data_IF_368232319832
#
_entry.id   IF_368232319832
#
_cell.length_a   1.000
_cell.length_b   1.000
_cell.length_c   1.000
_cell.angle_alpha   90.00
_cell.angle_beta   90.00
_cell.angle_gamma   90.00
#
_symmetry.space_group_name_H-M   'P 1'
#
loop_
_entity.id
_entity.type
_entity.pdbx_description
1 polymer ?
#
# COMPACT_ATOMS: atom_id res chain seq x y z
N UNK A 1 -8.22 -10.04 33.46
CA UNK A 1 -9.06 -9.06 33.76
C UNK A 1 -10.45 -9.71 34.96
N UNK A 2 -9.83 -8.47 35.90
CA UNK A 2 -10.80 -9.06 37.06
C UNK A 2 -11.99 -8.14 37.16
N UNK A 3 -13.28 -8.77 37.16
CA UNK A 3 -14.59 -8.61 37.74
C UNK A 3 -14.78 -8.48 38.91
N UNK A 4 -14.63 -7.38 39.56
CA UNK A 4 -15.34 -6.86 40.56
C UNK A 4 -16.59 -7.11 40.52
N UNK A 5 -17.41 -8.10 41.37
CA UNK A 5 -18.90 -7.96 41.45
C UNK A 5 -19.00 -7.78 42.93
N UNK A 6 -20.02 -6.25 43.13
CA UNK A 6 -20.39 -5.45 44.16
C UNK A 6 -21.60 -6.22 44.81
N UNK A 7 -21.44 -6.51 45.89
CA UNK A 7 -23.07 -7.15 46.31
C UNK A 7 -23.17 -6.36 47.43
N UNK A 8 -24.11 -5.99 46.90
CA UNK A 8 -25.04 -4.58 48.37
C UNK A 8 -25.83 -5.79 49.23
N UNK A 9 -25.46 -5.38 50.39
CA UNK A 9 -25.76 -5.86 51.36
C UNK A 9 -26.92 -5.22 51.69
N UNK A 10 -27.94 -5.64 51.95
CA UNK A 10 -29.63 -5.26 52.33
C UNK A 10 -29.36 -5.80 53.19
N UNK A 11 -29.44 -4.43 54.13
CA UNK A 11 -29.66 -4.83 55.80
C UNK A 11 -31.18 -5.29 56.21
N UNK A 12 -32.02 -6.17 56.59
CA UNK A 12 -33.23 -6.60 57.09
C UNK A 12 -33.78 -5.48 57.64
N UNK A 13 -35.25 -4.76 57.68
CA UNK A 13 -35.49 -3.65 58.13
C UNK A 13 -36.54 -4.43 59.37
N UNK A 14 -36.54 -3.99 60.54
CA UNK A 14 -36.81 -4.54 61.58
C UNK A 14 -39.30 -4.28 61.60
N UNK A 15 -39.59 -5.44 62.13
CA UNK A 15 -40.78 -5.00 61.68
C UNK A 15 -41.27 -4.55 62.24
N UNK A 16 -43.00 -3.58 61.82
CA UNK A 16 -43.62 -2.80 62.35
C UNK A 16 -43.91 -2.97 64.10
N UNK A 17 -43.76 -2.29 65.16
CA UNK A 17 -44.47 -2.15 66.16
C UNK A 17 -45.88 -2.38 66.25
N UNK A 18 -46.10 -3.43 66.69
CA UNK A 18 -47.66 -3.33 66.48
C UNK A 18 -47.95 -2.65 68.37
N UNK A 19 -48.93 -1.90 67.97
CA UNK A 19 -50.21 -1.43 68.76
C UNK A 19 -50.28 -2.07 69.89
N UNK A 20 -50.18 -2.26 70.91
CA UNK A 20 -50.81 -2.36 71.95
C UNK A 20 -52.37 -1.87 72.17
N UNK A 21 -53.33 -2.62 72.44
CA UNK A 21 -54.66 -1.66 72.31
C UNK A 21 -54.86 -0.91 73.87
N UNK A 22 -55.28 0.05 73.61
CA UNK A 22 -55.64 0.76 75.18
C UNK A 22 -56.29 -0.11 76.53
N UNK A 23 -55.63 -0.13 77.21
CA UNK A 23 -56.85 -1.16 78.41
C UNK A 23 -57.87 -0.26 78.20
N UNK A 24 -58.98 -0.99 78.28
CA UNK A 24 -60.37 0.00 78.67
C UNK A 24 -60.22 0.03 80.68
N UNK A 25 -60.31 0.77 81.20
CA UNK A 25 -60.76 0.35 82.56
C UNK A 25 -61.99 0.59 82.42
N UNK A 26 -62.41 -0.62 82.51
CA UNK A 26 -63.83 -0.80 83.36
C UNK A 26 -63.74 0.06 84.74
N UNK A 27 -64.78 0.31 85.52
CA UNK A 27 -64.52 0.46 87.19
C UNK A 27 -64.67 -0.38 87.79
N UNK A 28 -63.82 -0.39 88.37
CA UNK A 28 -63.37 -1.73 89.47
C UNK A 28 -64.91 -1.74 89.95
N UNK A 29 -65.37 -2.86 90.15
CA UNK A 29 -66.78 -2.80 91.28
C UNK A 29 -66.09 -2.65 92.71
N UNK A 30 -66.34 -1.92 93.64
CA UNK A 30 -66.03 -2.15 95.18
C UNK A 30 -66.08 -3.19 95.60
N UNK A 31 -65.43 -4.16 95.79
CA UNK A 31 -65.68 -5.02 96.29
C UNK A 31 -66.07 -5.31 97.88
N UNK A 32 -65.62 -4.27 98.87
CA UNK A 32 -65.64 -3.88 100.01
C UNK A 32 -66.61 -3.44 100.48
N UNK A 33 -67.48 -2.61 99.30
CA UNK A 33 -69.00 -1.85 100.14
C UNK A 33 -70.39 -2.58 99.65
N UNK A 34 -70.06 -3.76 98.95
CA UNK A 34 -71.25 -4.39 98.51
C UNK A 34 -72.29 -5.01 100.17
N UNK A 35 -73.34 -3.92 100.07
CA UNK A 35 -74.06 -4.41 101.08
C UNK A 35 -75.69 -5.28 100.27
N UNK A 36 -76.03 -5.64 99.28
CA UNK A 36 -76.69 -6.52 98.61
C UNK A 36 -75.96 -7.49 98.07
N UNK A 37 -77.07 -8.47 98.92
CA UNK A 37 -76.84 -10.29 98.01
C UNK A 37 -76.94 -10.33 96.76
N UNK A 38 -77.90 -9.57 95.45
CA UNK A 38 -77.26 -9.06 94.36
C UNK A 38 -76.01 -8.69 93.87
N UNK A 39 -75.68 -7.72 94.87
CA UNK A 39 -74.45 -6.69 94.57
C UNK A 39 -73.27 -7.78 94.65
N UNK A 40 -73.11 -8.89 95.93
CA UNK A 40 -72.01 -9.69 96.23
C UNK A 40 -72.20 -10.86 94.57
N UNK A 41 -73.72 -11.31 94.06
CA UNK A 41 -73.82 -12.32 93.14
C UNK A 41 -72.65 -11.48 91.67
N UNK A 42 -73.01 -9.85 91.20
CA UNK A 42 -72.23 -9.23 90.29
C UNK A 42 -70.99 -9.20 90.46
N UNK A 43 -70.18 -8.97 91.91
CA UNK A 43 -69.21 -8.58 91.60
C UNK A 43 -68.32 -10.13 91.73
N UNK A 44 -69.15 -11.45 92.04
CA UNK A 44 -68.81 -12.65 92.04
C UNK A 44 -68.40 -13.18 90.63
N UNK A 45 -69.12 -12.96 90.08
CA UNK A 45 -69.28 -13.29 88.38
C UNK A 45 -68.59 -12.60 87.36
N UNK A 46 -68.52 -11.44 87.50
CA UNK A 46 -67.09 -10.72 87.31
C UNK A 46 -66.01 -11.06 87.77
N UNK A 47 -65.65 -11.16 89.05
CA UNK A 47 -64.35 -12.10 89.50
C UNK A 47 -64.04 -12.90 88.59
N UNK A 48 -65.44 -13.86 88.48
CA UNK A 48 -65.18 -14.99 87.44
C UNK A 48 -64.87 -15.33 86.12
N UNK A 49 -65.31 -14.05 85.78
CA UNK A 49 -65.01 -13.53 84.64
C UNK A 49 -63.71 -13.01 84.03
N UNK A 50 -63.44 -11.98 85.05
CA UNK A 50 -61.70 -11.67 84.99
C UNK A 50 -60.66 -13.03 85.22
N UNK A 51 -61.22 -13.52 86.31
CA UNK A 51 -60.11 -15.43 86.50
C UNK A 51 -60.36 -15.77 85.14
N UNK A 52 -61.13 -16.30 84.36
CA UNK A 52 -61.68 -17.16 83.31
C UNK A 52 -60.67 -15.87 82.02
N UNK A 53 -60.77 -14.61 82.02
CA UNK A 53 -59.82 -13.81 81.29
C UNK A 53 -58.32 -13.95 81.55
N UNK A 54 -58.16 -14.13 82.60
CA UNK A 54 -56.56 -14.19 83.50
C UNK A 54 -55.94 -15.42 83.51
N UNK A 55 -56.40 -16.50 83.26
CA UNK A 55 -56.26 -17.95 83.16
C UNK A 55 -56.15 -18.12 81.39
N UNK A 56 -57.44 -17.42 80.61
CA UNK A 56 -57.30 -17.85 79.24
C UNK A 56 -55.41 -16.88 78.86
N UNK A 57 -55.42 -15.52 79.14
CA UNK A 57 -54.35 -15.02 78.96
C UNK A 57 -52.79 -15.76 79.71
N UNK A 58 -52.87 -16.74 80.25
CA UNK A 58 -51.43 -17.52 80.94
C UNK A 58 -51.54 -18.43 80.10
N UNK A 59 -52.70 -19.29 80.16
CA UNK A 59 -52.85 -20.75 79.00
C UNK A 59 -52.09 -19.94 77.63
N UNK A 60 -52.22 -18.98 77.22
CA UNK A 60 -51.63 -18.01 75.61
C UNK A 60 -50.53 -17.93 76.12
N UNK A 61 -49.90 -17.22 77.09
CA UNK A 61 -48.63 -16.98 77.26
C UNK A 61 -47.90 -18.35 77.41
N UNK A 62 -48.50 -19.15 78.20
CA UNK A 62 -47.70 -20.67 78.20
C UNK A 62 -47.52 -21.57 76.60
N UNK A 63 -48.80 -21.34 75.61
CA UNK A 63 -48.40 -22.17 74.80
C UNK A 63 -47.32 -20.79 74.00
N UNK A 64 -47.60 -19.59 73.97
CA UNK A 64 -46.43 -19.14 73.14
C UNK A 64 -45.33 -19.27 73.77
N UNK A 65 -44.64 -19.07 74.88
CA UNK A 65 -43.62 -19.93 75.49
C UNK A 65 -43.31 -20.99 75.18
N UNK A 66 -43.91 -22.03 75.01
CA UNK A 66 -43.99 -23.34 74.23
C UNK A 66 -43.32 -23.43 73.17
N UNK A 67 -43.96 -22.53 72.15
CA UNK A 67 -43.54 -22.38 70.70
C UNK A 67 -42.33 -21.48 70.40
N UNK A 68 -42.33 -20.34 71.24
CA UNK A 68 -40.65 -19.87 71.34
C UNK A 68 -39.65 -20.57 71.61
N UNK A 69 -39.62 -21.64 72.72
CA UNK A 69 -38.62 -22.84 73.30
C UNK A 69 -38.73 -23.74 71.61
N UNK A 70 -39.87 -24.34 70.97
CA UNK A 70 -39.56 -25.11 70.18
C UNK A 70 -38.75 -23.76 68.95
N UNK A 71 -39.23 -22.79 68.80
CA UNK A 71 -38.69 -22.06 67.53
C UNK A 71 -37.26 -21.76 68.17
N UNK A 72 -36.52 -21.95 69.35
CA UNK A 72 -35.07 -21.65 69.68
C UNK A 72 -34.70 -23.22 69.59
N UNK A 73 -35.29 -24.03 69.46
CA UNK A 73 -34.65 -25.24 69.45
C UNK A 73 -34.27 -25.59 67.82
N UNK A 74 -35.17 -24.83 67.05
CA UNK A 74 -34.83 -24.65 65.42
C UNK A 74 -33.53 -24.27 65.13
N UNK A 75 -33.87 -22.82 65.95
CA UNK A 75 -32.58 -22.30 65.35
C UNK A 75 -31.16 -22.51 66.16
N UNK A 76 -31.30 -23.40 66.93
CA UNK A 76 -30.12 -23.95 67.61
C UNK A 76 -29.58 -25.07 66.62
N UNK A 77 -30.25 -25.83 66.41
CA UNK A 77 -30.42 -26.74 65.36
C UNK A 77 -29.88 -26.26 64.07
N UNK A 78 -30.63 -25.23 63.49
CA UNK A 78 -29.84 -24.26 62.23
C UNK A 78 -28.56 -24.07 62.43
N UNK A 79 -28.18 -23.09 63.28
CA UNK A 79 -27.02 -22.94 63.85
C UNK A 79 -25.91 -24.00 63.81
N UNK A 80 -26.01 -25.12 64.59
CA UNK A 80 -25.27 -26.16 64.69
C UNK A 80 -24.51 -26.63 63.22
N UNK A 81 -25.71 -27.02 62.33
CA UNK A 81 -26.05 -27.38 60.95
C UNK A 81 -24.97 -26.21 60.11
N UNK A 82 -25.56 -24.79 60.48
CA UNK A 82 -24.66 -23.99 59.98
C UNK A 82 -23.47 -24.08 60.01
N UNK A 83 -22.81 -24.24 61.12
CA UNK A 83 -21.81 -24.54 62.03
C UNK A 83 -20.89 -25.44 61.61
N UNK A 84 -21.66 -26.65 61.54
CA UNK A 84 -21.04 -27.63 60.58
C UNK A 84 -20.20 -27.81 59.18
N UNK A 85 -21.49 -27.02 58.48
CA UNK A 85 -21.20 -26.83 57.24
C UNK A 85 -20.05 -25.86 56.81
N UNK A 86 -20.32 -25.04 57.76
CA UNK A 86 -19.33 -23.72 57.44
C UNK A 86 -17.81 -24.49 58.12
N UNK A 87 -17.67 -25.36 58.78
CA UNK A 87 -16.52 -26.21 59.27
C UNK A 87 -15.76 -27.16 58.06
N UNK A 88 -17.02 -28.12 57.64
CA UNK A 88 -16.50 -28.59 56.89
C UNK A 88 -16.25 -27.83 55.47
N UNK A 89 -17.20 -26.53 55.07
CA UNK A 89 -16.38 -25.82 53.71
C UNK A 89 -15.19 -25.58 53.74
N UNK A 90 -15.13 -24.92 55.63
CA UNK A 90 -13.31 -24.37 55.25
C UNK A 90 -12.38 -25.58 55.71
N UNK A 91 -12.97 -26.30 55.69
CA UNK A 91 -11.96 -27.95 55.60
C UNK A 91 -11.73 -28.28 54.37
N UNK A 92 -12.61 -28.62 53.01
CA UNK A 92 -12.51 -28.58 51.73
C UNK A 92 -11.40 -27.58 51.03
N UNK A 93 -12.08 -26.15 51.55
CA UNK A 93 -11.56 -24.98 50.78
C UNK A 93 -10.03 -25.11 50.87
N UNK A 94 -9.76 -24.83 52.83
CA UNK A 94 -7.90 -24.67 53.36
C UNK A 94 -7.15 -25.47 52.94
N UNK A 95 -8.01 -27.21 53.30
CA UNK A 95 -6.91 -28.35 53.41
C UNK A 95 -7.19 -28.90 51.68
N UNK A 96 -7.99 -29.08 50.79
CA UNK A 96 -8.23 -30.13 49.75
C UNK A 96 -7.34 -28.95 48.95
N UNK A 97 -8.75 -28.13 48.92
CA UNK A 97 -8.74 -26.97 47.04
C UNK A 97 -6.82 -26.05 47.49
N UNK A 98 -6.71 -25.93 48.63
CA UNK A 98 -5.05 -25.19 49.32
C UNK A 98 -3.88 -25.80 48.50
N UNK A 99 -4.04 -27.80 49.06
CA UNK A 99 -3.09 -28.23 48.25
C UNK A 99 -2.95 -28.75 47.00
N UNK A 100 -4.40 -28.52 46.69
CA UNK A 100 -4.39 -29.23 45.15
C UNK A 100 -3.96 -27.79 44.31
N UNK A 101 -4.46 -26.47 44.84
CA UNK A 101 -3.97 -25.07 44.19
C UNK A 101 -2.74 -25.03 44.09
N UNK A 102 -1.41 -25.51 45.08
CA UNK A 102 -0.59 -25.68 45.53
C UNK A 102 0.23 -26.38 44.48
N UNK A 103 -0.61 -27.47 44.15
CA UNK A 103 0.01 -28.68 43.40
C UNK A 103 0.14 -28.30 42.05
N UNK A 104 -1.03 -27.79 41.22
CA UNK A 104 -1.52 -27.50 40.03
C UNK A 104 -0.45 -26.10 39.86
N UNK A 105 0.04 -25.18 40.44
CA UNK A 105 0.89 -24.05 40.28
C UNK A 105 2.09 -24.78 40.79
N UNK A 106 2.70 -25.38 41.07
CA UNK A 106 3.75 -26.39 41.28
C UNK A 106 3.95 -26.83 39.63
N UNK A 107 3.01 -27.69 39.31
CA UNK A 107 3.36 -28.12 37.84
C UNK A 107 3.61 -27.12 37.06
N UNK A 108 2.25 -25.95 37.13
CA UNK A 108 2.07 -25.07 36.12
C UNK A 108 3.62 -24.29 35.62
N UNK A 109 3.81 -24.52 36.89
CA UNK A 109 5.18 -23.33 37.22
C UNK A 109 6.76 -24.72 36.18
N UNK A 110 6.21 -25.70 36.41
CA UNK A 110 7.68 -26.35 36.10
C UNK A 110 7.14 -26.71 34.79
N UNK A 111 5.78 -27.07 33.75
CA UNK A 111 5.81 -26.81 32.42
C UNK A 111 5.94 -25.65 32.07
N UNK A 112 5.63 -24.45 32.54
CA UNK A 112 6.65 -23.10 31.94
C UNK A 112 7.52 -22.93 32.04
N UNK A 113 8.43 -23.30 32.61
CA UNK A 113 9.74 -24.12 33.04
C UNK A 113 10.33 -24.39 31.89
N UNK A 114 9.89 -25.66 31.82
CA UNK A 114 9.80 -26.52 30.46
C UNK A 114 9.78 -26.10 29.18
N UNK A 115 8.74 -25.29 28.90
CA UNK A 115 8.42 -24.84 27.67
C UNK A 115 9.22 -23.27 27.30
N UNK A 116 10.04 -23.01 28.34
CA UNK A 116 11.20 -21.66 28.17
C UNK A 116 12.49 -22.33 27.95
N UNK A 117 12.49 -23.36 28.30
CA UNK A 117 13.77 -24.23 28.20
C UNK A 117 13.70 -24.84 26.43
N UNK A 118 12.34 -25.58 26.69
CA UNK A 118 11.91 -25.74 25.01
C UNK A 118 12.31 -24.91 24.01
N UNK A 119 11.81 -23.50 24.11
CA UNK A 119 11.86 -22.65 23.61
C UNK A 119 13.04 -22.01 22.95
N UNK A 120 14.14 -22.36 24.25
CA UNK A 120 15.39 -21.77 23.86
C UNK A 120 16.28 -22.38 23.40
N UNK A 121 15.89 -24.24 23.41
CA UNK A 121 16.75 -24.87 22.17
C UNK A 121 16.28 -24.96 21.38
N UNK A 122 15.11 -24.75 20.56
CA UNK A 122 14.41 -24.53 19.27
C UNK A 122 15.02 -23.27 18.72
N UNK A 123 15.33 -22.16 19.48
CA UNK A 123 15.62 -21.17 19.09
C UNK A 123 17.50 -20.89 18.80
N UNK A 124 18.10 -21.86 19.66
CA UNK A 124 19.80 -22.30 19.49
C UNK A 124 19.78 -23.14 18.08
N UNK A 125 19.18 -24.58 18.00
CA UNK A 125 18.86 -25.31 16.76
C UNK A 125 19.04 -24.45 15.60
N UNK A 126 17.78 -23.19 15.38
CA UNK A 126 17.76 -22.69 14.46
C UNK A 126 19.07 -21.90 14.26
N UNK A 127 19.40 -21.19 15.63
CA UNK A 127 20.76 -20.66 14.88
C UNK A 127 22.09 -21.57 14.05
N UNK A 128 21.83 -22.39 14.61
CA UNK A 128 22.89 -23.76 14.13
C UNK A 128 23.01 -24.07 12.92
N UNK A 129 21.15 -24.52 12.92
CA UNK A 129 21.40 -24.89 11.12
C UNK A 129 21.08 -23.66 10.11
N UNK A 130 21.19 -22.74 10.53
CA UNK A 130 21.22 -21.52 9.65
C UNK A 130 22.79 -20.91 9.42
N UNK A 131 23.84 -21.26 10.50
CA UNK A 131 25.11 -20.93 10.07
C UNK A 131 25.86 -22.21 9.56
N UNK A 132 25.04 -23.33 9.69
CA UNK A 132 25.81 -24.85 9.14
C UNK A 132 25.40 -24.28 7.17
N UNK A 133 24.29 -23.98 7.04
CA UNK A 133 23.58 -23.54 5.69
C UNK A 133 24.56 -22.53 5.34
N UNK A 134 24.99 -21.30 5.91
CA UNK A 134 25.73 -20.72 5.59
C UNK A 134 27.17 -20.58 5.20
N UNK A 135 27.76 -21.55 6.23
CA UNK A 135 28.98 -22.46 6.22
C UNK A 135 29.24 -22.99 4.96
N UNK A 136 28.08 -24.08 4.50
CA UNK A 136 27.86 -25.13 3.09
C UNK A 136 27.45 -24.14 1.79
N UNK A 137 26.63 -22.61 1.89
CA UNK A 137 27.03 -21.66 0.89
C UNK A 137 28.07 -21.26 0.41
N UNK A 138 29.25 -20.81 1.56
CA UNK A 138 29.96 -20.04 1.69
C UNK A 138 31.47 -20.92 0.67
N UNK A 139 31.27 -22.36 1.50
CA UNK A 139 32.29 -23.49 0.62
C UNK A 139 31.70 -23.61 -0.59
N UNK A 140 30.30 -23.62 -0.83
CA UNK A 140 29.78 -23.63 -2.27
C UNK A 140 30.12 -22.70 -3.23
N UNK A 141 29.98 -21.32 -2.61
CA UNK A 141 30.56 -20.62 -3.90
C UNK A 141 31.79 -20.61 -3.78
N UNK A 142 32.84 -20.60 -3.20
CA UNK A 142 34.28 -20.74 -2.86
C UNK A 142 34.59 -22.47 -4.06
N UNK A 143 34.08 -23.35 -4.19
CA UNK A 143 34.32 -24.17 -5.13
C UNK A 143 33.32 -24.24 -6.67
N UNK A 144 32.60 -23.26 -6.41
CA UNK A 144 31.94 -23.00 -7.57
C UNK A 144 32.80 -22.10 -8.36
N UNK A 145 33.11 -20.90 -7.83
CA UNK A 145 34.15 -20.16 -8.64
C UNK A 145 35.63 -20.62 -9.24
N UNK A 146 35.98 -21.90 -8.47
CA UNK A 146 36.94 -22.54 -8.70
C UNK A 146 36.78 -22.70 -10.50
N UNK A 147 38.01 -23.84 -11.09
CA UNK A 147 37.90 -24.59 -12.10
C UNK A 147 37.19 -25.94 -12.31
N UNK A 148 36.59 -25.91 -12.83
CA UNK A 148 35.29 -25.26 -13.84
C UNK A 148 34.54 -24.33 -13.31
N UNK A 149 34.26 -23.25 -13.97
CA UNK A 149 33.65 -22.01 -12.80
C UNK A 149 31.85 -22.11 -13.35
N UNK A 150 31.30 -22.94 -12.29
CA UNK A 150 29.68 -22.71 -12.41
C UNK A 150 28.72 -21.18 -11.74
N UNK A 151 28.97 -20.09 -12.36
CA UNK A 151 28.16 -18.92 -12.19
C UNK A 151 26.77 -19.08 -11.61
N UNK A 152 26.07 -19.92 -12.48
CA UNK A 152 25.03 -20.09 -12.14
C UNK A 152 24.52 -20.62 -10.21
N UNK A 153 25.68 -22.07 -10.46
CA UNK A 153 25.67 -22.31 -8.84
C UNK A 153 26.01 -21.49 -7.78
N UNK A 154 27.10 -20.81 -8.13
CA UNK A 154 28.07 -19.42 -6.93
C UNK A 154 26.43 -18.39 -6.72
N UNK A 155 25.81 -18.23 -7.94
CA UNK A 155 24.71 -17.53 -7.75
C UNK A 155 23.33 -17.74 -6.45
N UNK A 156 23.13 -18.99 -6.99
CA UNK A 156 22.53 -19.99 -6.13
C UNK A 156 22.80 -20.21 -4.96
N UNK A 157 23.92 -19.94 -4.47
CA UNK A 157 24.34 -20.18 -2.75
C UNK A 157 23.94 -19.19 -2.44
N UNK A 158 24.96 -17.75 -3.26
CA UNK A 158 24.93 -16.16 -2.41
C UNK A 158 23.24 -15.96 -2.14
N UNK A 159 22.33 -17.05 -3.19
CA UNK A 159 20.59 -15.83 -3.14
C UNK A 159 20.41 -16.89 -1.72
N UNK A 160 20.69 -18.29 -1.53
CA UNK A 160 20.56 -18.97 -0.33
C UNK A 160 21.35 -18.50 0.96
N UNK A 161 22.39 -17.97 0.82
CA UNK A 161 23.03 -17.33 2.13
C UNK A 161 22.06 -15.86 2.28
N UNK A 162 22.40 -14.97 1.14
CA UNK A 162 20.91 -14.02 1.82
C UNK A 162 19.67 -14.12 2.02
N UNK A 163 18.89 -15.30 2.39
CA UNK A 163 18.39 -15.50 3.13
C UNK A 163 18.23 -15.93 4.65
N UNK A 164 19.61 -15.86 5.19
CA UNK A 164 20.15 -16.30 6.69
C UNK A 164 19.84 -14.65 7.48
N UNK A 165 19.34 -14.52 8.15
CA UNK A 165 19.03 -13.31 8.97
C UNK A 165 20.58 -13.04 9.21
N UNK A 166 21.02 -11.43 8.88
CA UNK A 166 21.89 -10.30 8.93
C UNK A 166 22.67 -10.40 10.33
N UNK A 167 21.60 -10.85 11.27
CA UNK A 167 21.81 -10.92 12.68
C UNK A 167 22.94 -11.94 13.09
N UNK A 168 22.51 -13.04 12.00
CA UNK A 168 23.15 -14.21 12.36
C UNK A 168 24.82 -14.36 11.40
N UNK A 169 24.69 -13.90 9.99
CA UNK A 169 25.68 -14.10 9.53
C UNK A 169 26.67 -12.84 9.88
N UNK A 170 26.53 -12.00 10.90
CA UNK A 170 27.56 -10.95 11.79
C UNK A 170 27.52 -11.51 13.16
N UNK A 171 27.30 -12.56 13.56
CA UNK A 171 27.23 -12.78 14.82
C UNK A 171 28.25 -13.53 15.11
N UNK A 172 28.61 -13.31 16.42
CA UNK A 172 30.03 -13.90 16.95
C UNK A 172 30.42 -15.48 16.55
N UNK A 173 28.96 -16.28 16.58
CA UNK A 173 28.92 -17.56 16.59
C UNK A 173 29.75 -18.07 15.11
N UNK A 174 29.09 -17.06 13.78
CA UNK A 174 29.11 -17.47 12.57
C UNK A 174 30.59 -17.45 12.33
N UNK A 175 31.07 -16.34 12.73
CA UNK A 175 32.33 -15.65 12.43
C UNK A 175 33.27 -16.40 13.00
N UNK A 176 33.40 -17.16 13.79
CA UNK A 176 33.84 -18.15 14.79
C UNK A 176 33.99 -19.72 13.68
N UNK A 177 32.40 -20.35 13.45
CA UNK A 177 32.46 -21.57 13.07
C UNK A 177 32.44 -21.79 11.42
N UNK A 178 32.01 -20.48 10.74
CA UNK A 178 32.28 -20.65 9.27
C UNK A 178 33.68 -20.77 8.68
N UNK A 179 34.79 -19.61 9.11
CA UNK A 179 35.73 -19.91 8.41
C UNK A 179 36.51 -21.03 8.47
N UNK A 180 36.93 -21.18 7.40
CA UNK A 180 37.48 -22.58 7.04
C UNK A 180 39.24 -22.57 6.33
N UNK A 181 40.05 -23.46 5.96
CA UNK A 181 41.18 -23.42 5.78
C UNK A 181 41.11 -22.65 4.02
N UNK A 182 40.24 -23.07 3.32
CA UNK A 182 39.84 -22.86 2.04
C UNK A 182 39.12 -21.27 2.02
N UNK A 183 38.41 -21.02 3.30
CA UNK A 183 37.91 -19.84 3.01
C UNK A 183 37.84 -18.87 4.80
N UNK A 184 39.37 -18.56 4.73
CA UNK A 184 39.60 -18.19 6.44
C UNK A 184 38.90 -16.39 6.68
N UNK A 185 38.47 -15.54 5.74
CA UNK A 185 37.73 -14.73 6.33
C UNK A 185 36.49 -14.63 6.72
N UNK A 186 35.62 -13.27 7.36
CA UNK A 186 34.62 -13.74 8.02
C UNK A 186 33.31 -13.92 7.09
N UNK A 187 32.45 -14.94 7.27
CA UNK A 187 31.12 -15.00 6.04
C UNK A 187 30.51 -13.83 5.61
N UNK A 188 30.61 -12.65 5.91
CA UNK A 188 30.34 -11.18 5.75
C UNK A 188 30.75 -11.05 4.68
N UNK A 189 32.21 -10.70 4.23
CA UNK A 189 33.00 -10.30 3.85
C UNK A 189 33.20 -10.94 2.65
N UNK A 190 33.19 -12.46 3.10
CA UNK A 190 33.42 -13.59 2.16
C UNK A 190 32.12 -13.44 0.81
N UNK A 191 31.16 -13.37 1.56
CA UNK A 191 30.19 -13.14 0.58
C UNK A 191 29.76 -12.07 -0.32
N UNK A 192 30.28 -10.75 0.03
CA UNK A 192 30.53 -9.57 -0.20
C UNK A 192 31.13 -9.77 -1.42
N UNK A 193 32.33 -10.00 -1.25
CA UNK A 193 33.33 -10.25 -2.11
C UNK A 193 33.29 -10.71 -3.39
N UNK A 194 32.67 -12.28 -3.10
CA UNK A 194 32.17 -13.02 -3.99
C UNK A 194 31.33 -12.69 -5.13
N UNK A 195 30.21 -11.76 -4.25
CA UNK A 195 28.79 -11.26 -5.06
C UNK A 195 29.60 -9.84 -5.74
N UNK A 196 30.47 -9.41 -5.87
CA UNK A 196 31.15 -8.20 -6.07
C UNK A 196 31.87 -8.30 -7.54
N UNK A 197 33.01 -10.01 -7.34
CA UNK A 197 33.66 -10.69 -8.70
C UNK A 197 32.64 -11.17 -9.20
N UNK A 198 31.03 -11.95 -8.93
CA UNK A 198 30.71 -12.25 -9.57
C UNK A 198 29.87 -10.46 -10.18
N UNK A 199 29.18 -10.51 -9.78
CA UNK A 199 28.82 -8.82 -10.23
C UNK A 199 29.66 -8.23 -11.49
N UNK A 200 30.85 -7.85 -11.09
CA UNK A 200 31.88 -7.69 -12.38
C UNK A 200 31.89 -8.97 -13.29
N UNK A 201 31.99 -9.81 -13.28
CA UNK A 201 31.95 -11.41 -14.21
C UNK A 201 30.91 -11.26 -15.09
N UNK A 202 28.96 -11.02 -14.43
CA UNK A 202 27.97 -10.60 -15.44
C UNK A 202 27.89 -9.24 -15.78
N UNK A 203 28.95 -8.62 -15.18
CA UNK A 203 28.67 -7.07 -16.25
C UNK A 203 29.46 -7.36 -17.98
N UNK A 204 30.64 -7.73 -17.37
CA UNK A 204 31.37 -8.21 -18.66
C UNK A 204 30.89 -9.45 -19.77
N UNK A 205 30.47 -10.50 -19.40
CA UNK A 205 29.70 -11.52 -20.29
C UNK A 205 28.56 -10.84 -21.11
N UNK A 206 27.41 -10.08 -20.08
CA UNK A 206 25.86 -9.43 -20.40
C UNK A 206 26.63 -7.99 -21.45
N UNK A 207 27.81 -7.69 -21.31
CA UNK A 207 28.14 -6.57 -22.51
C UNK A 207 28.53 -7.27 -23.89
N UNK A 208 29.46 -8.35 -23.49
CA UNK A 208 29.77 -9.30 -24.55
C UNK A 208 28.60 -9.70 -25.36
N UNK A 209 27.85 -10.38 -24.93
CA UNK A 209 26.53 -10.80 -25.22
C UNK A 209 25.75 -9.95 -26.33
N UNK A 210 25.72 -8.23 -25.42
CA UNK A 210 24.68 -7.33 -26.33
C UNK A 210 25.84 -7.35 -27.19
N UNK A 211 26.68 -7.14 -27.59
CA UNK A 211 27.82 -7.00 -28.67
C UNK A 211 27.82 -7.99 -30.09
N UNK A 212 27.71 -9.38 -29.12
CA UNK A 212 27.03 -10.67 -29.83
C UNK A 212 25.55 -10.89 -30.19
N UNK A 213 25.04 -9.70 -29.90
CA UNK A 213 23.32 -9.30 -30.09
C UNK A 213 22.49 -11.17 -29.98
N UNK A 214 23.12 -11.99 -28.57
CA UNK A 214 22.65 -13.21 -28.16
C UNK A 214 21.77 -12.27 -27.27
N UNK A 215 20.38 -12.74 -27.69
CA UNK A 215 19.72 -12.28 -26.61
C UNK A 215 19.17 -13.68 -25.70
N UNK A 216 19.35 -14.89 -25.64
CA UNK A 216 19.39 -15.68 -24.67
C UNK A 216 20.08 -15.44 -23.67
N UNK A 217 21.44 -15.18 -23.52
CA UNK A 217 22.91 -14.82 -23.02
C UNK A 217 22.23 -13.64 -22.15
N UNK A 218 21.80 -12.52 -22.86
CA UNK A 218 21.38 -11.32 -22.34
C UNK A 218 20.37 -11.80 -20.94
N UNK A 219 19.29 -12.29 -21.43
CA UNK A 219 18.27 -13.03 -20.65
C UNK A 219 18.93 -13.91 -19.47
N UNK A 220 19.75 -14.66 -19.68
CA UNK A 220 20.19 -15.79 -18.76
C UNK A 220 21.07 -14.85 -18.03
N UNK A 221 21.66 -14.41 -17.56
CA UNK A 221 22.58 -13.05 -17.33
C UNK A 221 22.22 -12.04 -16.56
N UNK A 222 20.67 -11.51 -17.20
CA UNK A 222 19.95 -10.27 -16.47
C UNK A 222 18.99 -11.17 -15.52
N UNK A 223 19.15 -12.50 -15.37
CA UNK A 223 18.01 -13.54 -14.74
C UNK A 223 19.18 -13.62 -13.20
N UNK A 224 20.49 -13.39 -13.49
CA UNK A 224 21.38 -13.53 -12.55
C UNK A 224 21.64 -12.56 -11.13
N UNK A 225 21.76 -11.24 -11.74
CA UNK A 225 21.67 -10.24 -10.84
C UNK A 225 20.99 -10.14 -9.57
N UNK A 226 19.67 -10.65 -9.52
CA UNK A 226 19.02 -10.36 -8.30
C UNK A 226 18.95 -11.63 -7.00
N UNK A 227 20.24 -12.50 -8.00
CA UNK A 227 20.62 -13.83 -6.87
C UNK A 227 21.65 -13.17 -6.11
N UNK A 228 22.51 -12.50 -6.71
CA UNK A 228 23.81 -11.81 -6.08
C UNK A 228 23.32 -10.66 -4.93
N UNK A 229 22.11 -10.12 -5.27
CA UNK A 229 21.76 -8.84 -4.42
C UNK A 229 22.16 -7.36 -4.67
N UNK A 230 21.95 -7.57 -6.31
CA UNK A 230 22.50 -6.78 -7.72
C UNK A 230 21.69 -6.27 -7.94
N UNK A 231 20.65 -6.45 -7.37
CA UNK A 231 19.30 -6.31 -8.61
C UNK A 231 19.10 -4.84 -9.38
N UNK A 232 19.83 -3.74 -8.65
CA UNK A 232 19.86 -2.24 -9.23
C UNK A 232 20.76 -1.97 -10.36
N UNK A 233 22.00 -3.08 -10.11
CA UNK A 233 22.90 -2.94 -11.18
C UNK A 233 22.66 -4.00 -12.35
N UNK A 234 22.03 -4.76 -12.39
CA UNK A 234 21.02 -5.61 -13.63
C UNK A 234 19.83 -4.73 -13.84
N UNK A 235 19.27 -4.52 -13.94
CA UNK A 235 17.83 -3.33 -14.30
C UNK A 235 18.81 -1.74 -14.86
N UNK A 236 19.67 -1.49 -14.14
CA UNK A 236 20.86 -0.25 -14.88
C UNK A 236 21.16 -0.57 -16.14
N UNK A 237 22.45 -1.44 -16.05
CA UNK A 237 22.14 -2.33 -17.81
C UNK A 237 21.56 -3.16 -18.17
N UNK A 238 20.78 -3.57 -17.95
CA UNK A 238 19.57 -4.01 -18.85
C UNK A 238 18.98 -2.71 -19.29
N UNK A 239 18.45 -1.62 -18.65
CA UNK A 239 17.78 -0.43 -19.16
C UNK A 239 19.11 0.26 -20.30
N UNK A 240 20.02 0.26 -19.83
CA UNK A 240 21.04 0.41 -21.32
C UNK A 240 20.81 0.03 -22.67
N UNK A 241 20.96 -1.83 -22.32
CA UNK A 241 20.82 -2.11 -23.44
C UNK A 241 19.53 -1.72 -24.02
N UNK A 242 18.37 -1.84 -23.31
CA UNK A 242 16.85 -1.95 -23.96
C UNK A 242 16.84 -0.12 -25.08
N UNK A 243 17.74 0.60 -24.25
CA UNK A 243 17.57 1.97 -24.55
C UNK A 243 18.68 2.14 -26.01
N UNK A 244 19.80 1.82 -26.22
CA UNK A 244 20.31 1.52 -27.00
C UNK A 244 19.45 0.87 -28.43
N UNK A 245 18.60 -0.46 -27.95
CA UNK A 245 18.14 -1.24 -29.06
C UNK A 245 16.88 -0.03 -29.54
N UNK A 246 16.33 1.02 -28.56
CA UNK A 246 15.50 1.76 -29.07
C UNK A 246 16.29 2.93 -30.02
N UNK A 247 17.07 3.49 -28.89
CA UNK A 247 17.89 4.37 -30.38
C UNK A 247 18.07 4.37 -31.95
N UNK A 248 18.68 3.00 -31.98
CA UNK A 248 19.20 2.14 -33.27
C UNK A 248 18.05 2.11 -33.93
N UNK A 249 16.69 1.66 -33.52
CA UNK A 249 15.44 1.44 -34.35
C UNK A 249 15.16 3.16 -34.80
N UNK A 250 14.79 3.94 -33.81
CA UNK A 250 14.51 4.97 -34.46
C UNK A 250 15.66 6.15 -35.20
N UNK A 251 16.70 5.47 -34.72
CA UNK A 251 17.86 6.24 -36.39
C UNK A 251 17.06 5.21 -37.75
N UNK A 252 17.44 3.69 -37.30
CA UNK A 252 16.68 3.41 -38.65
C UNK A 252 15.67 3.69 -39.37
N UNK A 253 14.35 4.24 -38.57
CA UNK A 253 13.36 4.68 -39.40
C UNK A 253 13.60 6.11 -39.35
N UNK A 254 14.50 6.68 -39.32
CA UNK A 254 14.94 8.32 -40.04
C UNK A 254 15.56 7.77 -41.29
N UNK A 255 16.61 7.19 -41.20
CA UNK A 255 17.59 7.22 -42.11
C UNK A 255 16.77 6.18 -43.63
N UNK A 256 16.17 5.48 -43.01
CA UNK A 256 15.52 4.37 -44.07
C UNK A 256 14.68 5.39 -45.23
N UNK A 257 14.30 6.73 -44.85
CA UNK A 257 13.24 7.92 -45.98
C UNK A 257 14.84 8.39 -46.87
N UNK A 258 16.03 7.88 -46.32
CA UNK A 258 17.02 8.85 -47.31
C UNK A 258 17.99 8.37 -48.52
N UNK A 259 16.83 7.00 -49.32
CA UNK A 259 17.37 6.02 -50.35
C UNK A 259 16.88 6.02 -51.28
N UNK A 260 15.88 6.96 -51.65
CA UNK A 260 15.11 7.10 -52.74
C UNK A 260 14.60 8.43 -52.42
N UNK A 261 14.75 9.33 -53.80
CA UNK A 261 14.14 10.38 -54.33
C UNK A 261 12.33 10.54 -54.12
N UNK A 262 12.20 9.67 -52.98
CA UNK A 262 10.56 9.82 -53.04
C UNK A 262 10.33 10.93 -51.90
N UNK A 263 9.33 12.05 -52.00
CA UNK A 263 9.22 13.05 -51.63
C UNK A 263 8.61 12.48 -50.23
N UNK A 264 9.02 12.30 -49.40
CA UNK A 264 8.62 12.48 -47.54
C UNK A 264 7.18 12.38 -47.74
N UNK A 265 6.88 11.65 -47.63
CA UNK A 265 5.13 11.83 -47.63
C UNK A 265 4.67 12.70 -46.46
N UNK A 266 3.54 13.15 -46.37
CA UNK A 266 3.33 14.54 -45.63
C UNK A 266 2.94 14.18 -44.18
N UNK A 267 3.08 12.99 -44.02
CA UNK A 267 3.11 12.67 -42.56
C UNK A 267 4.51 11.37 -41.91
N UNK A 268 5.09 11.61 -42.53
CA UNK A 268 6.78 11.02 -42.53
C UNK A 268 7.17 11.12 -41.17
N UNK A 269 7.18 12.06 -40.31
CA UNK A 269 7.78 12.91 -39.13
C UNK A 269 6.79 11.99 -37.96
N UNK A 270 5.75 12.01 -38.49
CA UNK A 270 4.27 11.56 -37.82
C UNK A 270 4.50 9.97 -37.27
N UNK A 271 4.82 9.55 -38.32
CA UNK A 271 5.04 8.27 -38.68
C UNK A 271 5.92 7.36 -38.16
N UNK A 272 7.04 8.33 -38.65
CA UNK A 272 8.36 7.71 -37.43
C UNK A 272 8.25 7.97 -35.59
N UNK A 273 7.74 9.26 -35.00
CA UNK A 273 7.20 9.58 -33.94
C UNK A 273 6.51 8.40 -33.06
N UNK A 274 5.75 7.95 -34.12
CA UNK A 274 4.56 6.47 -34.00
C UNK A 274 4.89 5.68 -33.85
N UNK A 275 5.85 4.97 -34.37
CA UNK A 275 6.58 3.79 -33.94
C UNK A 275 8.13 3.46 -33.05
N UNK A 276 8.44 5.46 -32.88
CA UNK A 276 9.13 4.99 -31.24
C UNK A 276 8.24 4.60 -30.64
N UNK A 277 7.59 5.14 -30.19
CA UNK A 277 6.47 4.84 -28.91
C UNK A 277 5.56 3.68 -29.15
N UNK A 278 5.40 3.36 -30.34
CA UNK A 278 4.85 1.57 -30.15
C UNK A 278 5.80 0.90 -30.01
N UNK A 279 7.16 0.77 -30.38
CA UNK A 279 8.11 0.34 -30.21
C UNK A 279 8.70 0.39 -28.62
N UNK A 280 8.24 1.38 -27.85
CA UNK A 280 8.67 1.33 -26.62
C UNK A 280 7.46 0.88 -25.87
N UNK A 281 6.44 1.01 -26.30
CA UNK A 281 5.35 0.30 -25.28
C UNK A 281 5.42 -1.39 -26.07
N UNK A 282 5.99 -1.94 -26.60
CA UNK A 282 6.29 -3.42 -26.75
C UNK A 282 7.05 -4.17 -26.20
N UNK A 283 8.03 -3.04 -25.79
CA UNK A 283 9.37 -3.57 -25.02
C UNK A 283 8.59 -3.43 -23.88
N UNK A 284 8.02 -2.50 -23.03
CA UNK A 284 7.13 -2.25 -21.66
C UNK A 284 6.71 -3.75 -21.73
N UNK A 285 5.37 -4.04 -22.22
CA UNK A 285 4.75 -4.72 -22.56
C UNK A 285 5.34 -6.38 -22.52
N UNK A 286 6.49 -6.28 -23.29
CA UNK A 286 7.00 -7.92 -23.74
C UNK A 286 8.05 -8.11 -22.40
N UNK A 287 9.09 -7.27 -21.56
CA UNK A 287 9.74 -7.36 -20.67
C UNK A 287 8.84 -7.15 -19.36
N UNK A 288 7.81 -6.75 -19.33
CA UNK A 288 7.17 -6.25 -17.77
C UNK A 288 7.18 -6.97 -17.03
N UNK A 289 6.74 -8.70 -17.48
CA UNK A 289 6.68 -9.67 -16.57
C UNK A 289 7.94 -10.43 -16.32
N UNK A 290 9.14 -10.59 -17.45
CA UNK A 290 10.45 -11.32 -16.81
C UNK A 290 10.73 -10.15 -15.70
N UNK A 291 11.04 -8.61 -15.68
CA UNK A 291 11.31 -7.80 -14.76
C UNK A 291 10.82 -7.85 -13.34
N UNK A 292 9.44 -8.15 -13.42
CA UNK A 292 8.22 -8.64 -11.99
C UNK A 292 8.81 -9.97 -11.46
N UNK A 293 8.58 -10.56 -12.39
CA UNK A 293 9.32 -12.36 -12.13
C UNK A 293 10.35 -12.30 -11.28
N UNK A 294 11.68 -12.19 -11.47
CA UNK A 294 12.64 -11.95 -11.49
C UNK A 294 13.42 -11.42 -10.05
N UNK A 295 13.12 -9.87 -10.23
CA UNK A 295 13.03 -8.76 -10.03
C UNK A 295 12.10 -7.90 -8.86
N UNK A 296 11.00 -8.51 -8.89
CA UNK A 296 9.68 -8.21 -8.02
C UNK A 296 9.10 -7.36 -8.14
N UNK A 297 7.66 -6.81 -7.47
CA UNK A 297 6.93 -6.07 -8.04
C UNK A 297 7.49 -4.28 -8.52
N UNK A 298 6.73 -3.27 -9.06
CA UNK A 298 7.58 -2.09 -9.23
C UNK A 298 8.60 -2.00 -9.44
N UNK A 299 9.72 -2.71 -9.87
CA UNK A 299 11.05 -2.72 -10.48
C UNK A 299 10.88 -2.07 -11.59
N UNK A 300 10.22 -2.35 -12.54
CA UNK A 300 10.28 -2.16 -14.19
C UNK A 300 9.95 -0.41 -14.45
N UNK A 301 9.56 -0.07 -13.22
CA UNK A 301 9.66 1.58 -13.23
C UNK A 301 11.29 2.18 -13.43
N UNK A 302 11.75 1.61 -12.97
CA UNK A 302 13.37 1.90 -13.21
C UNK A 302 13.89 2.07 -14.83
N UNK A 303 13.51 1.02 -15.43
CA UNK A 303 13.78 0.84 -16.76
C UNK A 303 12.83 1.74 -17.65
N UNK A 304 11.64 2.14 -17.42
CA UNK A 304 10.71 2.97 -17.94
C UNK A 304 10.96 3.92 -17.81
N UNK A 305 11.89 4.89 -16.47
CA UNK A 305 12.37 6.19 -16.08
C UNK A 305 13.38 6.22 -17.33
N UNK A 306 14.47 5.14 -17.66
CA UNK A 306 15.14 5.23 -18.38
C UNK A 306 14.69 5.52 -20.22
N UNK A 307 14.38 4.29 -20.34
CA UNK A 307 12.98 4.72 -21.58
C UNK A 307 12.51 6.20 -21.98
N UNK A 308 12.24 6.10 -20.94
CA UNK A 308 11.64 7.88 -21.22
C UNK A 308 12.27 8.73 -21.48
N UNK A 309 13.67 8.81 -20.89
CA UNK A 309 14.66 9.46 -21.34
C UNK A 309 15.10 9.40 -22.50
N UNK A 310 15.13 8.41 -23.09
CA UNK A 310 15.81 7.50 -24.31
C UNK A 310 14.48 8.34 -25.23
N UNK A 311 13.47 7.83 -25.04
CA UNK A 311 12.16 8.23 -25.95
C UNK A 311 12.26 10.02 -25.80
N UNK A 312 12.42 11.00 -25.11
CA UNK A 312 12.57 12.61 -25.32
C UNK A 312 13.31 12.48 -26.07
N UNK A 313 14.98 11.81 -26.17
CA UNK A 313 16.18 12.23 -26.82
C UNK A 313 15.85 12.15 -28.17
N UNK A 314 15.01 10.70 -28.72
CA UNK A 314 14.63 10.71 -29.90
C UNK A 314 13.89 10.79 -30.62
N UNK A 315 12.85 11.47 -29.76
CA UNK A 315 11.58 12.43 -30.12
C UNK A 315 12.00 13.61 -30.60
N UNK A 316 12.70 13.93 -29.69
CA UNK A 316 13.66 15.60 -29.98
C UNK A 316 14.34 15.79 -31.07
N UNK A 317 15.34 14.48 -31.46
CA UNK A 317 15.98 14.31 -32.65
C UNK A 317 14.88 14.29 -34.19
N UNK A 318 13.16 13.56 -33.98
CA UNK A 318 13.01 13.33 -35.20
C UNK A 318 11.93 14.48 -35.05
N UNK A 319 11.32 15.55 -34.52
CA UNK A 319 11.42 17.02 -34.05
C UNK A 319 11.98 18.21 -34.79
N UNK A 320 13.50 17.88 -34.04
CA UNK A 320 14.40 18.98 -34.76
C UNK A 320 14.49 18.64 -36.02
N UNK A 321 14.52 17.75 -37.31
CA UNK A 321 14.76 17.13 -38.25
C UNK A 321 13.96 17.60 -38.95
N UNK A 322 12.22 17.31 -38.34
CA UNK A 322 10.93 17.73 -38.78
C UNK A 322 11.00 19.49 -39.08
N UNK A 323 11.15 20.12 -37.97
CA UNK A 323 11.63 21.33 -37.80
C UNK A 323 12.04 22.34 -39.17
N UNK A 324 13.27 21.52 -38.99
CA UNK A 324 14.80 21.89 -40.32
C UNK A 324 14.03 21.60 -41.69
N UNK A 325 13.68 20.46 -41.92
CA UNK A 325 13.23 19.64 -43.06
C UNK A 325 12.17 20.50 -43.86
N UNK A 326 10.79 20.78 -42.95
CA UNK A 326 9.93 21.44 -43.26
C UNK A 326 9.92 23.39 -43.46
N UNK A 327 10.91 23.75 -42.86
CA UNK A 327 11.47 24.63 -42.52
C UNK A 327 10.09 25.84 -42.01
N UNK A 328 9.95 24.72 -40.76
CA UNK A 328 8.88 25.48 -39.75
C UNK A 328 8.66 26.96 -38.95
N UNK A 329 10.25 27.06 -38.64
CA UNK A 329 10.28 28.29 -37.70
C UNK A 329 9.91 29.70 -38.60
N UNK A 330 10.83 29.09 -40.52
CA UNK A 330 10.89 30.22 -41.10
C UNK A 330 9.37 30.48 -41.54
N UNK A 331 8.79 29.41 -42.09
CA UNK A 331 7.46 29.53 -42.19
C UNK A 331 6.03 29.99 -41.34
N UNK A 332 6.62 30.37 -40.27
CA UNK A 332 5.48 30.26 -38.65
C UNK A 332 5.65 32.19 -39.04
N UNK A 333 7.30 32.60 -39.01
CA UNK A 333 7.50 33.61 -38.51
C UNK A 333 7.07 34.58 -40.16
N UNK A 334 7.12 34.00 -41.21
CA UNK A 334 6.85 34.98 -42.33
C UNK A 334 5.41 34.63 -42.65
N UNK A 335 4.48 34.33 -41.82
CA UNK A 335 3.14 34.60 -41.76
C UNK A 335 2.29 35.79 -41.70
N UNK A 336 2.34 36.35 -42.97
CA UNK A 336 1.33 37.93 -42.80
C UNK A 336 0.21 37.85 -42.43
N UNK A 337 -0.53 38.87 -42.14
CA UNK A 337 -1.71 38.58 -41.96
C UNK A 337 -3.00 39.11 -43.28
N UNK A 338 -3.35 37.87 -43.87
CA UNK A 338 -3.94 37.95 -45.35
C UNK A 338 -5.34 38.08 -45.02
N UNK A 339 -6.09 39.18 -46.33
CA UNK A 339 -7.32 39.12 -46.25
C UNK A 339 -8.23 37.61 -46.22
N UNK A 340 -9.03 37.76 -45.80
CA UNK A 340 -10.27 36.30 -45.41
C UNK A 340 -10.57 35.76 -47.10
N UNK A 341 -10.89 36.43 -47.80
CA UNK A 341 -11.28 36.23 -49.42
C UNK A 341 -9.62 35.66 -49.70
N UNK A 342 -8.40 36.03 -49.48
CA UNK A 342 -7.35 35.19 -49.81
C UNK A 342 -6.93 33.80 -49.57
N UNK A 343 -7.40 33.83 -48.49
CA UNK A 343 -7.54 32.65 -47.40
C UNK A 343 -8.15 31.40 -48.18
N UNK A 344 -9.57 31.89 -47.91
CA UNK A 344 -10.86 31.07 -48.74
C UNK A 344 -10.03 30.72 -50.19
N UNK A 345 -9.89 31.70 -50.99
CA UNK A 345 -9.72 31.22 -52.37
C UNK A 345 -7.98 30.46 -52.34
N UNK A 346 -7.50 30.00 -51.38
CA UNK A 346 -6.02 29.30 -52.02
C UNK A 346 -6.95 27.45 -51.56
N UNK A 347 -7.58 27.47 -50.72
CA UNK A 347 -8.51 25.91 -50.33
C UNK A 347 -9.56 25.92 -51.56
N UNK A 348 -9.85 26.79 -52.66
CA UNK A 348 -10.68 26.28 -53.67
C UNK A 348 -9.86 25.62 -54.46
N UNK A 349 -10.32 24.75 -55.15
CA UNK A 349 -10.03 24.24 -56.07
C UNK A 349 -9.91 25.18 -57.52
N UNK A 350 -8.77 25.31 -58.17
CA UNK A 350 -8.11 26.02 -58.99
C UNK A 350 -9.46 25.65 -60.16
N UNK A 351 -10.13 26.75 -60.53
CA UNK A 351 -10.94 26.79 -61.86
C UNK A 351 -10.26 25.67 -63.06
N UNK A 352 -10.64 25.64 -63.36
CA UNK A 352 -10.04 25.09 -64.86
C UNK A 352 -10.38 26.39 -65.54
N UNK A 353 -9.15 26.79 -66.46
CA UNK A 353 -9.42 27.99 -67.42
C UNK A 353 -10.19 27.66 -68.55
N UNK A 354 -11.45 28.04 -68.17
CA UNK A 354 -12.62 28.14 -69.82
C UNK A 354 -11.86 28.35 -70.69
N UNK A 355 -12.59 28.21 -71.78
CA UNK A 355 -11.43 28.76 -73.26
C UNK A 355 -11.32 30.33 -73.75
N UNK A 356 -10.39 30.52 -74.64
CA UNK A 356 -10.04 31.87 -74.60
C UNK A 356 -11.08 32.68 -75.25
N UNK A 357 -11.87 33.52 -74.41
CA UNK A 357 -12.41 34.49 -74.97
C UNK A 357 -11.48 35.63 -75.43
N UNK A 358 -11.83 36.22 -76.75
CA UNK A 358 -11.22 37.43 -77.11
C UNK A 358 -10.95 38.60 -76.76
N UNK A 359 -9.94 39.14 -76.38
CA UNK A 359 -9.32 40.71 -76.68
C UNK A 359 -10.16 41.71 -76.11
N UNK A 360 -9.77 42.97 -75.66
CA UNK A 360 -9.69 43.88 -75.44
C UNK A 360 -8.15 44.05 -74.46
N UNK A 361 -7.07 45.35 -75.11
CA UNK A 361 -6.09 45.76 -74.34
C UNK A 361 -6.56 46.85 -73.55
N UNK A 362 -6.82 46.50 -72.24
CA UNK A 362 -6.31 47.52 -71.13
C UNK A 362 -4.78 47.27 -70.33
N UNK A 363 -3.81 48.50 -70.71
CA UNK A 363 -2.66 49.39 -70.04
C UNK A 363 -3.11 49.08 -68.55
N UNK A 364 -1.95 48.37 -68.11
CA UNK A 364 -1.39 48.12 -66.81
C UNK A 364 -0.88 46.77 -66.48
N UNK A 365 0.57 47.20 -67.32
CA UNK A 365 1.51 46.08 -66.41
C UNK A 365 1.76 46.29 -64.73
N UNK A 366 1.40 46.01 -64.53
CA UNK A 366 1.80 45.68 -63.15
C UNK A 366 2.68 44.65 -62.51
N UNK A 367 4.05 44.52 -62.85
CA UNK A 367 5.39 43.19 -62.73
C UNK A 367 4.87 42.57 -61.56
N UNK A 368 4.26 41.64 -62.14
CA UNK A 368 4.17 40.23 -60.96
C UNK A 368 6.07 40.10 -60.33
N UNK A 369 5.95 40.81 -59.53
CA UNK A 369 7.32 40.48 -58.53
C UNK A 369 6.68 39.25 -58.28
N UNK A 370 7.15 37.97 -58.18
CA UNK A 370 7.24 36.58 -57.88
C UNK A 370 8.16 36.95 -56.76
N UNK A 371 6.67 37.56 -55.39
CA UNK A 371 7.04 37.29 -53.89
C UNK A 371 6.44 35.72 -53.56
N UNK A 372 7.56 34.99 -53.24
CA UNK A 372 7.66 33.90 -53.11
C UNK A 372 6.27 33.99 -51.31
N UNK A 373 4.92 34.00 -51.98
CA UNK A 373 3.90 33.74 -51.23
C UNK A 373 3.85 32.59 -50.44
N UNK A 374 4.27 32.36 -49.13
CA UNK A 374 3.71 30.93 -48.78
C UNK A 374 2.70 30.36 -48.92
N UNK A 375 2.71 29.29 -49.54
CA UNK A 375 1.27 28.59 -50.08
C UNK A 375 1.25 28.09 -48.64
N UNK A 376 -0.52 28.68 -48.27
CA UNK A 376 -1.25 28.25 -47.68
C UNK A 376 -1.56 26.66 -47.15
N UNK A 377 -1.62 25.76 -47.97
CA UNK A 377 -1.47 24.85 -48.06
C UNK A 377 -0.75 23.63 -46.84
N UNK A 378 0.69 24.57 -47.34
CA UNK A 378 1.83 23.76 -46.76
C UNK A 378 1.83 24.20 -45.68
N UNK A 379 1.35 25.37 -45.25
CA UNK A 379 1.47 25.59 -43.65
C UNK A 379 0.19 24.57 -43.10
N UNK A 380 -1.25 24.20 -43.38
CA UNK A 380 -2.04 23.04 -43.46
C UNK A 380 -1.76 21.91 -43.47
N UNK A 381 0.09 21.58 -44.20
CA UNK A 381 -0.10 20.27 -44.23
C UNK A 381 0.73 20.13 -43.08
N UNK A 382 1.42 20.90 -42.40
CA UNK A 382 2.63 20.88 -41.16
C UNK A 382 2.04 21.14 -39.65
N UNK A 383 0.82 22.22 -39.80
CA UNK A 383 0.09 22.08 -38.71
C UNK A 383 -0.58 20.85 -38.37
N UNK A 384 -1.39 19.97 -39.39
CA UNK A 384 -2.02 18.14 -39.04
C UNK A 384 -1.02 17.87 -38.65
N UNK A 385 0.04 17.56 -39.40
CA UNK A 385 1.72 16.85 -39.06
C UNK A 385 1.89 16.95 -37.97
N UNK A 386 1.62 18.09 -37.27
CA UNK A 386 2.35 18.61 -35.61
C UNK A 386 1.18 18.21 -34.83
N UNK A 387 -0.45 18.28 -35.33
CA UNK A 387 -1.23 17.97 -34.86
C UNK A 387 -1.79 16.67 -34.43
N UNK A 388 -1.19 15.68 -34.91
CA UNK A 388 -1.23 14.29 -35.28
C UNK A 388 0.21 13.90 -34.43
N UNK A 389 1.35 14.35 -34.34
CA UNK A 389 2.23 14.32 -33.08
C UNK A 389 1.97 14.25 -31.94
N UNK A 390 1.36 15.66 -31.90
CA UNK A 390 0.45 15.83 -30.40
C UNK A 390 -0.16 15.15 -29.94
N UNK A 391 -1.11 14.11 -30.80
CA UNK A 391 -2.08 13.46 -30.57
C UNK A 391 -1.27 11.89 -30.17
N UNK A 392 -0.51 11.82 -30.87
CA UNK A 392 0.71 10.61 -30.66
C UNK A 392 1.06 10.54 -28.95
N UNK A 393 1.52 11.52 -29.03
CA UNK A 393 2.47 11.80 -27.66
C UNK A 393 1.26 12.37 -26.63
N UNK A 394 0.24 12.42 -27.01
CA UNK A 394 -1.01 12.23 -25.66
C UNK A 394 -1.06 10.90 -25.34
N UNK A 395 -1.23 10.03 -26.42
CA UNK A 395 -1.57 8.66 -25.96
C UNK A 395 -0.28 8.02 -25.24
N UNK A 396 1.10 8.15 -26.12
CA UNK A 396 2.47 7.42 -25.20
C UNK A 396 2.05 8.43 -23.60
N UNK A 397 1.93 9.37 -23.26
CA UNK A 397 1.81 9.79 -21.79
C UNK A 397 0.52 9.21 -21.22
N UNK A 398 -0.39 8.92 -22.08
CA UNK A 398 -1.97 8.19 -21.14
C UNK A 398 -1.52 6.69 -21.00
N UNK A 399 -0.57 5.85 -22.18
CA UNK A 399 0.13 4.27 -21.86
C UNK A 399 1.05 4.40 -20.50
N UNK A 400 1.86 5.10 -20.53
CA UNK A 400 2.75 5.41 -19.55
C UNK A 400 2.16 5.64 -17.96
N UNK A 401 1.34 6.59 -17.72
CA UNK A 401 0.69 7.05 -16.41
C UNK A 401 -0.21 5.34 -16.39
N UNK A 402 -0.80 4.84 -17.58
CA UNK A 402 -1.56 3.53 -16.79
C UNK A 402 -0.61 2.71 -16.20
N UNK A 403 0.47 2.14 -17.18
CA UNK A 403 1.37 1.63 -17.08
C UNK A 403 2.26 1.44 -15.50
N UNK A 404 2.68 2.92 -15.20
CA UNK A 404 3.18 3.01 -13.70
C UNK A 404 2.08 3.64 -12.96
N UNK A 405 0.62 3.42 -12.67
CA UNK A 405 0.06 4.00 -12.23
C UNK A 405 -0.40 3.37 -10.62
N UNK A 406 0.71 2.49 -10.72
CA UNK A 406 0.92 1.78 -9.18
C UNK A 406 2.30 2.40 -8.51
N UNK A 407 2.63 3.31 -9.30
CA UNK A 407 4.47 3.31 -8.68
C UNK A 407 5.27 5.32 -8.61
N UNK A 408 4.60 5.94 -9.52
CA UNK A 408 5.15 7.04 -10.08
C UNK A 408 4.63 8.16 -9.60
N UNK A 409 5.35 8.99 -8.37
CA UNK A 409 5.35 10.54 -8.68
C UNK A 409 5.62 11.02 -9.93
N UNK A 410 4.81 12.88 -9.97
CA UNK A 410 4.34 13.31 -11.14
C UNK A 410 5.95 14.07 -11.64
N UNK A 411 7.13 13.83 -10.89
CA UNK A 411 8.31 14.35 -11.35
C UNK A 411 8.59 13.71 -12.43
N UNK A 412 8.17 12.69 -13.71
CA UNK A 412 8.74 12.30 -15.02
C UNK A 412 7.75 12.92 -15.98
N UNK A 413 6.54 13.71 -15.39
CA UNK A 413 5.63 14.64 -16.32
C UNK A 413 6.38 15.83 -16.84
N UNK A 414 7.10 16.55 -15.71
CA UNK A 414 7.75 17.77 -15.98
C UNK A 414 8.92 18.14 -16.88
N UNK A 415 9.77 16.80 -17.15
CA UNK A 415 10.85 16.53 -17.88
C UNK A 415 10.34 16.68 -19.32
N UNK A 416 9.22 15.64 -19.74
CA UNK A 416 8.79 15.51 -20.96
C UNK A 416 8.01 16.52 -21.98
N UNK A 417 7.41 17.25 -20.45
CA UNK A 417 6.57 18.46 -21.18
C UNK A 417 7.31 19.71 -21.44
N UNK A 418 8.91 19.83 -21.00
CA UNK A 418 9.35 20.71 -21.34
C UNK A 418 10.04 21.28 -22.75
N UNK A 419 10.62 19.84 -23.39
CA UNK A 419 10.77 19.82 -24.65
C UNK A 419 9.92 20.45 -25.74
N UNK A 420 8.35 19.40 -25.54
CA UNK A 420 7.38 19.89 -26.51
C UNK A 420 6.73 21.13 -25.97
N UNK A 421 6.86 21.88 -24.59
CA UNK A 421 6.65 23.61 -24.01
C UNK A 421 7.22 24.29 -24.88
N UNK A 422 8.88 23.87 -25.16
CA UNK A 422 9.79 25.06 -25.94
C UNK A 422 9.34 24.87 -27.48
N UNK A 423 8.73 24.05 -27.75
CA UNK A 423 8.23 24.00 -29.46
C UNK A 423 7.04 25.03 -29.49
N UNK A 424 6.12 24.67 -28.09
CA UNK A 424 4.79 25.31 -28.17
C UNK A 424 5.11 26.78 -27.43
N UNK A 425 5.93 26.97 -26.95
CA UNK A 425 6.28 28.47 -26.92
C UNK A 425 6.85 29.21 -27.87
N UNK A 426 7.72 28.35 -28.65
CA UNK A 426 8.24 29.25 -29.93
C UNK A 426 6.99 29.53 -31.02
N UNK A 427 6.17 28.53 -30.80
CA UNK A 427 4.96 28.62 -32.04
C UNK A 427 4.01 29.64 -31.23
N UNK A 428 3.91 29.66 -30.04
CA UNK A 428 3.01 31.07 -29.48
C UNK A 428 3.74 32.44 -29.56
N UNK A 429 4.99 32.30 -28.92
CA UNK A 429 6.10 33.48 -29.58
C UNK A 429 5.78 33.70 -31.00
N UNK A 430 5.70 32.90 -31.93
CA UNK A 430 5.55 33.42 -33.27
C UNK A 430 4.16 34.17 -33.56
N UNK A 431 3.24 33.55 -32.83
CA UNK A 431 1.94 33.52 -33.18
C UNK A 431 1.29 35.25 -32.09
N UNK A 432 2.25 35.58 -31.56
CA UNK A 432 2.45 36.89 -30.57
C UNK A 432 2.97 37.80 -30.89
N UNK A 433 4.01 37.69 -31.59
CA UNK A 433 5.34 39.18 -32.48
C UNK A 433 4.23 39.73 -32.83
N UNK A 434 2.83 39.17 -33.35
CA UNK A 434 1.97 39.86 -34.53
C UNK A 434 0.62 40.90 -34.23
N UNK A 435 0.38 41.13 -33.10
CA UNK A 435 -0.73 41.55 -32.34
C UNK A 435 -0.62 42.84 -31.60
N UNK A 436 -0.48 43.83 -31.87
CA UNK A 436 -0.63 45.40 -31.76
C UNK A 436 -2.28 45.10 -31.53
N UNK A 437 -3.10 44.37 -31.38
CA UNK A 437 -4.44 44.37 -30.39
C UNK A 437 -4.92 44.35 -29.74
N UNK A 438 -5.20 45.12 -28.61
CA UNK A 438 -5.72 44.42 -27.38
C UNK A 438 -7.40 43.96 -27.56
N UNK A 439 -7.35 43.26 -27.32
CA UNK A 439 -9.06 42.39 -27.14
C UNK A 439 -9.10 41.20 -27.71
N UNK A 440 -9.77 40.66 -26.02
CA UNK A 440 -10.16 39.61 -26.22
C UNK A 440 -10.37 38.16 -26.59
N UNK A 441 -9.53 36.99 -26.25
CA UNK A 441 -9.81 35.74 -27.03
C UNK A 441 -9.11 34.49 -25.83
N UNK A 442 -9.14 35.06 -24.87
CA UNK A 442 -8.56 34.56 -23.85
C UNK A 442 -9.93 33.89 -23.05
N UNK A 443 -10.52 32.75 -23.63
CA UNK A 443 -11.57 31.47 -22.70
C UNK A 443 -12.06 30.68 -23.50
N UNK A 444 -12.21 30.36 -24.88
CA UNK A 444 -13.18 29.30 -25.21
C UNK A 444 -12.26 27.89 -25.79
N UNK A 445 -10.60 27.60 -25.56
CA UNK A 445 -10.07 26.52 -26.49
C UNK A 445 -9.83 25.63 -24.94
N UNK A 446 -9.32 25.81 -24.02
CA UNK A 446 -9.06 24.72 -22.78
C UNK A 446 -9.71 24.74 -21.69
N UNK A 447 -10.46 24.01 -21.03
CA UNK A 447 -10.80 23.74 -19.53
C UNK A 447 -9.85 23.64 -19.07
N UNK A 448 -9.26 24.74 -17.39
CA UNK A 448 -8.61 25.15 -16.39
C UNK A 448 -9.23 23.80 -15.81
N UNK A 449 -8.07 23.00 -15.51
CA UNK A 449 -8.11 22.17 -14.07
C UNK A 449 -8.41 22.81 -13.18
N UNK A 450 -9.48 22.23 -12.72
CA UNK A 450 -9.64 22.41 -11.44
C UNK A 450 -8.74 21.79 -10.30
N UNK A 451 -8.60 22.74 -9.54
CA UNK A 451 -7.45 22.14 -8.25
C UNK A 451 -8.56 21.10 -7.60
N UNK A 452 -8.23 19.67 -7.66
CA UNK A 452 -8.88 19.33 -5.95
C UNK A 452 -7.58 18.83 -5.23
N UNK A 453 -8.64 19.34 -4.22
CA UNK A 453 -7.76 19.15 -2.79
C UNK A 453 -7.15 17.71 -2.63
#
# INVERSE_FOLDING_TARGET
MAATANGHNAMPQSPPNTNVPPTETSPRPDIFNASSVAEIKATLSHLHTQEASVTARLDALVTSQKDLSRELGRLDLMRASIGAHASTTRSISHGMLSEAAGTADRISNAVRRLDLEQARVKATLEVVEQVAELKACALGVAGSMGAPQDWEKAASYLHRAAQVPATVVNGAFAAEMVPTAEVPDPPSVTLDNAAESLCGLFLREFEKAVKENDGAKITRFFKLFPLIGRSEVGLDVYGRYVCQGVAAKARANLNGATGGAQTKDGFFYANALTRLFEHIAQIIDGHGGLVEHHYGPRKMGRVIERLQVEADVQGGIILDTWSDERHVDRKLMDIKSYAFTFLVQSFLPAQRPGPPRSQSPAVGASTATDEEGVDMKEIDGVLNEMAIMLGRWSLYCRFLADTCNVCFNLRLFNTSTNNFSSLRVRMMQATTSDSSYPGSCESHLWPRRSTIA
#
